data_IF_148114444483
#
_entry.id   IF_148114444483
#
_cell.length_a   1.000
_cell.length_b   1.000
_cell.length_c   1.000
_cell.angle_alpha   90.00
_cell.angle_beta   90.00
_cell.angle_gamma   90.00
#
_symmetry.space_group_name_H-M   'P 1'
#
loop_
_entity.id
_entity.type
_entity.pdbx_description
1 polymer ?
#
# COMPACT_ATOMS: atom_id res chain seq x y z
N UNK A 1 -1.01 -25.56 -21.31
CA UNK A 1 -2.03 -24.61 -21.78
C UNK A 1 -1.67 -23.16 -21.30
N UNK A 2 -1.40 -22.37 -22.80
CA UNK A 2 -1.07 -21.31 -22.53
C UNK A 2 -2.63 -20.23 -22.41
N UNK A 3 -2.34 -19.62 -20.81
CA UNK A 3 -3.66 -18.26 -21.04
C UNK A 3 -2.51 -17.31 -21.47
N UNK A 4 -4.17 -16.23 -21.62
CA UNK A 4 -3.94 -14.75 -22.06
C UNK A 4 -5.12 -13.72 -21.42
N UNK A 5 -4.26 -12.90 -21.35
CA UNK A 5 -5.05 -11.40 -20.67
C UNK A 5 -5.21 -10.56 -21.44
N UNK A 6 -6.44 -9.98 -21.99
CA UNK A 6 -6.63 -8.56 -22.36
C UNK A 6 -6.75 -7.68 -21.44
N UNK A 7 -6.20 -6.55 -21.58
CA UNK A 7 -5.29 -5.36 -20.49
C UNK A 7 -5.62 -3.85 -21.10
N UNK A 8 -6.35 -3.41 -20.49
CA UNK A 8 -6.86 -1.91 -21.24
C UNK A 8 -5.78 -0.96 -20.04
N UNK A 9 -5.03 -0.04 -20.86
CA UNK A 9 -4.16 0.79 -20.28
C UNK A 9 -4.93 2.46 -20.15
N UNK A 10 -4.36 2.98 -18.59
CA UNK A 10 -5.57 4.14 -18.61
C UNK A 10 -4.80 5.39 -19.33
N UNK A 11 -5.05 5.40 -20.74
CA UNK A 11 -4.35 6.25 -21.91
C UNK A 11 -6.13 6.35 -22.74
N UNK A 12 -5.95 7.78 -23.58
CA UNK A 12 -6.76 8.14 -24.47
C UNK A 12 -6.83 6.69 -25.65
N UNK A 13 -7.70 5.49 -25.43
CA UNK A 13 -6.92 4.48 -26.55
C UNK A 13 -8.37 3.68 -25.96
N UNK A 14 -9.76 3.58 -26.85
CA UNK A 14 -10.51 2.14 -26.57
C UNK A 14 -10.00 0.69 -27.07
N UNK A 15 -8.78 0.81 -27.55
CA UNK A 15 -7.84 -0.31 -27.41
C UNK A 15 -7.80 -1.13 -26.14
N UNK A 16 -7.62 -2.73 -26.39
CA UNK A 16 -7.05 -3.58 -25.14
C UNK A 16 -6.19 -4.42 -25.94
N UNK A 17 -5.43 -4.67 -25.17
CA UNK A 17 -3.81 -5.11 -25.51
C UNK A 17 -3.74 -6.77 -24.67
N UNK A 18 -3.26 -7.67 -26.07
CA UNK A 18 -3.28 -8.80 -25.54
C UNK A 18 -1.97 -8.96 -24.74
N UNK A 19 -1.66 -9.82 -23.64
CA UNK A 19 -0.73 -10.56 -22.79
C UNK A 19 -0.59 -11.69 -22.52
N UNK A 20 0.50 -12.45 -22.53
CA UNK A 20 0.43 -13.87 -22.00
C UNK A 20 0.56 -13.78 -20.58
N UNK A 21 -0.44 -14.75 -20.08
CA UNK A 21 -0.23 -15.17 -18.24
C UNK A 21 0.79 -15.82 -17.94
N UNK A 22 1.75 -15.80 -17.35
CA UNK A 22 3.14 -16.39 -17.44
C UNK A 22 2.78 -17.75 -16.09
N UNK A 23 3.25 -18.89 -15.75
CA UNK A 23 3.09 -19.61 -15.01
C UNK A 23 2.63 -19.33 -13.81
N UNK A 24 3.71 -18.72 -13.14
CA UNK A 24 3.52 -18.12 -11.88
C UNK A 24 2.28 -17.29 -11.25
N UNK A 25 1.60 -16.72 -12.48
CA UNK A 25 0.39 -16.00 -12.23
C UNK A 25 -0.82 -16.75 -12.64
N UNK A 26 -0.72 -17.72 -13.25
CA UNK A 26 -2.10 -18.91 -13.84
C UNK A 26 -3.09 -19.24 -12.39
N UNK A 27 -4.17 -18.59 -12.64
CA UNK A 27 -5.14 -18.63 -11.85
C UNK A 27 -4.98 -17.86 -10.88
N UNK A 28 -4.25 -16.65 -10.86
CA UNK A 28 -4.20 -15.62 -10.07
C UNK A 28 -5.17 -14.32 -10.57
N UNK A 29 -4.59 -14.53 -12.04
CA UNK A 29 -5.01 -13.08 -12.58
C UNK A 29 -6.28 -13.19 -12.70
N UNK A 30 -6.96 -12.35 -12.84
CA UNK A 30 -8.70 -12.58 -13.21
C UNK A 30 -9.04 -10.64 -14.02
N UNK A 31 -10.46 -10.90 -14.30
CA UNK A 31 -11.37 -9.64 -14.59
C UNK A 31 -10.73 -8.20 -13.31
N UNK A 32 -10.70 -7.26 -13.96
CA UNK A 32 -11.08 -6.02 -12.64
C UNK A 32 -9.50 -6.21 -11.71
N UNK A 33 -8.82 -7.09 -12.38
CA UNK A 33 -7.21 -6.94 -11.31
C UNK A 33 -5.85 -6.38 -12.12
N UNK A 34 -5.43 -5.52 -11.48
CA UNK A 34 -4.44 -4.49 -12.05
C UNK A 34 -3.03 -5.21 -12.13
N UNK A 35 -2.23 -5.01 -13.70
CA UNK A 35 -1.16 -5.58 -13.52
C UNK A 35 -0.55 -4.99 -14.18
N UNK A 36 1.17 -5.10 -14.17
CA UNK A 36 1.88 -4.15 -14.54
C UNK A 36 2.79 -4.82 -15.87
N UNK A 37 2.55 -4.44 -16.64
CA UNK A 37 3.19 -4.76 -18.28
C UNK A 37 3.96 -4.07 -18.91
N UNK A 38 4.45 -4.51 -20.10
CA UNK A 38 5.07 -3.40 -20.87
C UNK A 38 4.50 -3.05 -22.10
N UNK A 39 4.35 -1.66 -21.98
CA UNK A 39 3.39 -0.79 -23.15
C UNK A 39 4.32 0.01 -23.93
N UNK A 40 4.45 0.02 -24.98
CA UNK A 40 5.40 0.59 -26.13
C UNK A 40 6.76 -0.28 -25.51
N UNK A 41 7.43 1.28 -25.31
CA UNK A 41 8.98 1.26 -24.93
C UNK A 41 8.58 1.65 -23.18
N UNK A 42 8.10 1.27 -22.46
CA UNK A 42 7.71 1.30 -20.83
C UNK A 42 6.81 0.54 -20.12
N UNK A 43 7.30 0.69 -18.88
CA UNK A 43 6.55 -0.08 -18.18
C UNK A 43 5.17 0.45 -17.85
N UNK A 44 3.86 -0.04 -17.42
CA UNK A 44 2.41 0.68 -16.92
C UNK A 44 1.59 -0.28 -16.48
N UNK A 45 1.06 0.51 -15.50
CA UNK A 45 -0.02 -0.64 -15.15
C UNK A 45 -1.56 -0.15 -15.56
N UNK A 46 -2.10 -1.46 -16.30
CA UNK A 46 -3.37 -1.75 -16.69
C UNK A 46 -4.23 -2.66 -16.10
N UNK A 47 -5.55 -2.48 -16.03
CA UNK A 47 -6.31 -3.00 -15.46
C UNK A 47 -7.07 -4.39 -16.53
N UNK A 48 -6.80 -5.46 -16.13
CA UNK A 48 -7.57 -6.86 -16.98
C UNK A 48 -8.72 -6.69 -17.21
N UNK A 49 -9.18 -7.16 -18.50
CA UNK A 49 -10.80 -7.07 -19.09
C UNK A 49 -11.11 -7.86 -19.53
N UNK A 50 -10.34 -8.95 -19.86
CA UNK A 50 -11.25 -10.40 -20.32
C UNK A 50 -10.25 -11.45 -20.22
N UNK A 51 -10.06 -12.54 -19.85
CA UNK A 51 -9.10 -13.69 -20.54
C UNK A 51 -9.47 -14.69 -21.34
N UNK A 52 -8.53 -15.61 -22.07
CA UNK A 52 -8.53 -16.27 -22.99
C UNK A 52 -7.71 -17.47 -23.22
N UNK A 53 -8.36 -18.42 -23.61
CA UNK A 53 -7.76 -19.11 -24.12
C UNK A 53 -6.39 -19.27 -24.85
N UNK A 54 -6.92 -18.49 -25.92
CA UNK A 54 -6.55 -18.20 -27.35
C UNK A 54 -6.29 -17.05 -27.74
N UNK A 55 -5.27 -16.54 -28.31
CA UNK A 55 -5.14 -14.74 -28.68
C UNK A 55 -5.23 -15.56 -30.45
N UNK A 56 -5.82 -14.31 -30.96
CA UNK A 56 -5.90 -14.32 -32.23
C UNK A 56 -4.57 -13.61 -33.16
N UNK A 57 -3.80 -13.02 -32.17
CA UNK A 57 -2.44 -12.67 -32.98
C UNK A 57 -1.57 -13.23 -32.91
N UNK A 58 -0.77 -13.92 -33.84
CA UNK A 58 -0.16 -14.22 -34.61
C UNK A 58 1.50 -14.03 -33.99
N UNK A 59 1.52 -13.27 -33.98
CA UNK A 59 3.09 -12.56 -33.27
C UNK A 59 3.45 -12.74 -32.10
N UNK A 60 4.74 -12.43 -31.71
CA UNK A 60 5.37 -12.26 -30.31
C UNK A 60 4.43 -11.78 -29.45
N UNK A 61 3.49 -12.38 -28.50
CA UNK A 61 2.59 -11.78 -27.37
C UNK A 61 3.46 -11.74 -26.14
N UNK A 62 3.81 -10.12 -25.84
CA UNK A 62 4.66 -9.85 -24.68
C UNK A 62 4.18 -10.37 -23.31
N UNK A 63 4.69 -11.03 -22.08
CA UNK A 63 3.83 -11.48 -21.15
C UNK A 63 3.81 -10.38 -20.25
N UNK A 64 2.66 -10.83 -19.42
CA UNK A 64 2.11 -9.97 -18.00
C UNK A 64 3.44 -9.96 -17.02
N UNK A 65 4.11 -8.68 -16.46
CA UNK A 65 5.78 -8.71 -15.93
C UNK A 65 5.01 -8.88 -14.08
N UNK A 66 3.76 -8.91 -13.58
CA UNK A 66 3.69 -8.89 -12.38
C UNK A 66 1.96 -8.26 -12.17
N UNK A 67 1.31 -8.84 -11.19
CA UNK A 67 0.05 -8.16 -10.29
C UNK A 67 0.68 -7.15 -9.96
N UNK A 68 -0.23 -5.77 -9.61
CA UNK A 68 0.16 -4.49 -9.05
C UNK A 68 -0.54 -4.97 -7.33
N UNK A 69 -1.73 -5.42 -7.39
CA UNK A 69 -2.48 -6.12 -6.18
C UNK A 69 -2.74 -8.00 -6.08
N UNK A 70 -3.02 -8.36 -5.19
CA UNK A 70 -3.13 -9.70 -4.78
C UNK A 70 -4.60 -10.12 -5.18
N UNK A 71 -5.45 -9.21 -5.34
CA UNK A 71 -6.92 -9.59 -5.75
C UNK A 71 -7.15 -8.32 -6.08
N UNK A 72 -8.42 -8.48 -6.83
CA UNK A 72 -9.02 -7.62 -7.82
C UNK A 72 -9.65 -6.75 -7.04
N UNK A 73 -8.95 -5.38 -7.31
CA UNK A 73 -9.75 -4.24 -6.95
C UNK A 73 -10.55 -3.29 -7.14
N UNK A 74 -11.63 -4.14 -8.08
CA UNK A 74 -12.75 -3.83 -8.94
C UNK A 74 -13.36 -5.28 -8.97
N UNK A 75 -14.16 -5.15 -7.71
CA UNK A 75 -15.20 -6.20 -7.90
C UNK A 75 -16.26 -6.51 -8.83
N UNK A 76 -16.93 -7.61 -9.36
CA UNK A 76 -17.48 -8.06 -10.27
C UNK A 76 -18.60 -6.46 -10.74
N UNK A 77 -19.28 -6.14 -9.41
CA UNK A 77 -20.08 -5.07 -9.27
C UNK A 77 -19.75 -4.19 -9.79
N UNK A 78 -18.59 -3.22 -9.25
CA UNK A 78 -18.31 -2.45 -9.63
C UNK A 78 -17.63 -2.11 -11.24
N UNK A 79 -17.47 -3.54 -11.48
CA UNK A 79 -16.32 -3.74 -13.05
C UNK A 79 -18.07 -3.32 -13.78
N UNK A 80 -18.71 -3.88 -13.34
CA UNK A 80 -20.12 -4.08 -14.48
C UNK A 80 -20.76 -2.53 -14.79
N UNK A 81 -20.45 -1.50 -13.45
CA UNK A 81 -20.61 -0.06 -13.19
C UNK A 81 -19.51 0.81 -13.79
N UNK A 82 -18.74 0.32 -14.26
CA UNK A 82 -17.45 0.93 -14.94
C UNK A 82 -17.46 0.99 -16.45
N UNK A 83 -17.97 -0.66 -16.71
CA UNK A 83 -18.01 -0.52 -18.22
C UNK A 83 -19.23 0.25 -18.97
N UNK A 84 -20.02 -0.03 -18.20
CA UNK A 84 -21.13 0.73 -18.55
C UNK A 84 -21.35 2.09 -18.28
N UNK A 85 -20.44 3.06 -17.30
CA UNK A 85 -20.41 4.40 -17.81
C UNK A 85 -19.09 4.37 -18.97
N UNK A 86 -18.12 3.81 -18.76
CA UNK A 86 -17.14 3.78 -20.33
C UNK A 86 -18.21 3.74 -21.73
N UNK A 87 -19.02 2.80 -21.55
CA UNK A 87 -19.74 2.74 -22.50
C UNK A 87 -21.05 3.93 -22.83
N UNK A 88 -21.67 5.17 -21.80
CA UNK A 88 -22.40 5.57 -21.75
C UNK A 88 -21.93 6.53 -22.02
N UNK A 89 -20.68 6.79 -21.39
CA UNK A 89 -20.11 8.53 -21.81
C UNK A 89 -18.63 8.25 -22.58
N UNK A 90 -19.14 7.31 -23.16
CA UNK A 90 -17.85 6.98 -24.51
C UNK A 90 -16.55 7.16 -23.85
N UNK A 91 -16.01 6.60 -22.95
CA UNK A 91 -14.94 6.68 -22.56
C UNK A 91 -13.87 5.76 -22.17
N UNK A 92 -12.39 5.79 -23.07
CA UNK A 92 -11.65 4.61 -22.56
C UNK A 92 -11.98 4.13 -21.50
N UNK A 93 -11.71 2.44 -21.44
CA UNK A 93 -12.33 1.85 -20.30
C UNK A 93 -10.93 2.31 -19.46
N UNK A 94 -10.00 1.70 -19.73
CA UNK A 94 -8.82 2.02 -18.98
C UNK A 94 -8.27 3.52 -18.08
N UNK A 95 -9.15 4.84 -18.50
CA UNK A 95 -9.39 5.94 -18.08
C UNK A 95 -10.41 5.61 -16.94
N UNK A 96 -11.60 4.84 -17.17
CA UNK A 96 -12.72 5.14 -16.61
C UNK A 96 -12.44 4.01 -15.34
N UNK A 97 -12.10 3.10 -15.55
CA UNK A 97 -11.20 1.93 -14.40
C UNK A 97 -10.28 2.84 -13.25
N UNK A 98 -9.46 3.73 -14.19
CA UNK A 98 -8.67 4.18 -13.13
C UNK A 98 -9.13 5.29 -12.71
N UNK A 99 -10.01 6.01 -12.93
CA UNK A 99 -10.80 7.01 -12.23
C UNK A 99 -11.66 6.69 -11.02
N UNK A 100 -12.18 5.23 -10.97
CA UNK A 100 -12.85 5.19 -10.01
C UNK A 100 -12.08 4.64 -9.00
N UNK A 101 -10.50 4.48 -9.04
CA UNK A 101 -9.76 4.04 -7.91
C UNK A 101 -8.77 4.75 -7.22
N UNK A 102 -8.84 4.83 -6.04
CA UNK A 102 -8.05 6.30 -5.25
C UNK A 102 -6.41 6.18 -5.80
N UNK A 103 -5.61 6.91 -5.53
CA UNK A 103 -4.89 6.75 -6.17
C UNK A 103 -3.46 5.96 -5.42
N UNK A 104 -3.63 5.99 -3.73
CA UNK A 104 -2.79 5.20 -2.78
C UNK A 104 -3.71 4.03 -2.85
N UNK A 105 -4.58 3.68 -3.51
CA UNK A 105 -5.47 1.92 -3.44
C UNK A 105 -4.13 0.79 -3.46
N UNK A 106 -3.57 -0.01 -2.74
CA UNK A 106 -3.76 -1.08 -2.84
C UNK A 106 -3.82 -2.69 -2.15
N UNK A 107 -4.20 -3.21 -2.40
CA UNK A 107 -4.57 -4.27 -1.38
C UNK A 107 -3.22 -4.90 -0.82
N UNK A 108 -1.99 -4.71 -1.13
CA UNK A 108 -0.51 -4.32 -0.48
C UNK A 108 -0.52 -3.91 0.87
N UNK A 109 -1.49 -2.67 0.97
CA UNK A 109 -1.28 -1.77 1.91
C UNK A 109 -1.12 -1.86 3.19
N UNK A 110 0.06 -1.87 3.89
CA UNK A 110 0.25 -1.65 5.28
C UNK A 110 0.51 -0.39 5.78
N UNK A 111 -0.22 0.11 6.96
CA UNK A 111 -0.79 1.16 7.53
C UNK A 111 0.83 1.73 8.21
N UNK A 112 0.96 3.37 8.04
CA UNK A 112 1.96 3.58 8.67
C UNK A 112 2.15 3.28 10.04
N UNK A 113 3.17 3.22 10.56
CA UNK A 113 3.50 2.58 11.98
C UNK A 113 4.18 3.61 12.62
N UNK A 114 3.80 3.96 13.79
CA UNK A 114 4.68 4.83 14.93
C UNK A 114 5.18 3.83 16.09
N UNK A 115 6.77 4.34 16.51
CA UNK A 115 7.29 3.73 17.39
C UNK A 115 6.99 4.31 18.57
N UNK A 116 7.19 3.23 19.15
CA UNK A 116 6.39 3.43 20.64
C UNK A 116 7.11 3.29 21.55
N UNK A 117 7.60 3.76 22.86
CA UNK A 117 8.65 3.36 24.28
C UNK A 117 7.90 3.57 25.75
N UNK A 118 8.49 2.98 26.60
CA UNK A 118 7.89 2.29 27.36
C UNK A 118 9.33 2.43 28.67
N UNK A 119 9.63 3.18 29.51
CA UNK A 119 10.41 2.68 30.49
C UNK A 119 10.11 1.11 31.25
N UNK A 120 11.49 0.43 31.04
CA UNK A 120 11.46 -1.13 31.84
C UNK A 120 12.53 -1.00 33.07
N UNK A 121 13.55 -0.04 32.97
CA UNK A 121 14.66 0.29 33.37
C UNK A 121 14.46 1.68 34.01
N UNK A 122 15.72 1.93 35.13
CA UNK A 122 15.83 3.20 35.73
C UNK A 122 16.98 4.03 35.74
N UNK A 123 16.61 5.24 35.47
CA UNK A 123 17.84 6.50 35.12
C UNK A 123 18.93 6.30 36.10
N UNK A 124 18.70 5.49 37.40
CA UNK A 124 20.25 4.83 38.31
C UNK A 124 20.70 4.01 37.61
N UNK A 125 20.50 3.26 36.85
CA UNK A 125 21.48 2.22 35.86
C UNK A 125 22.02 2.98 34.10
N UNK A 126 22.18 4.23 34.31
CA UNK A 126 22.72 4.92 33.27
C UNK A 126 24.27 5.89 33.95
N UNK A 127 25.27 5.81 33.22
CA UNK A 127 26.61 6.37 33.25
C UNK A 127 26.01 7.97 33.49
N UNK A 128 26.42 8.82 34.71
CA UNK A 128 25.82 10.10 34.70
C UNK A 128 26.62 11.20 33.43
N UNK A 129 27.50 10.59 32.29
CA UNK A 129 27.73 11.23 30.79
C UNK A 129 26.16 11.25 30.62
N UNK A 130 25.68 10.33 30.09
CA UNK A 130 24.44 9.90 29.26
C UNK A 130 23.39 11.10 29.59
N UNK A 131 23.73 12.05 29.27
CA UNK A 131 22.84 13.24 29.78
C UNK A 131 21.03 12.81 29.02
N UNK A 132 21.29 13.09 27.15
CA UNK A 132 19.99 12.72 26.58
C UNK A 132 19.54 11.05 26.62
N UNK A 133 19.75 9.88 27.52
CA UNK A 133 19.42 9.10 28.02
C UNK A 133 18.93 9.33 29.14
N UNK A 134 19.54 9.50 30.04
CA UNK A 134 18.90 9.44 31.54
C UNK A 134 17.98 10.92 31.35
N UNK A 135 17.32 11.93 30.44
CA UNK A 135 16.15 12.32 30.29
C UNK A 135 15.37 11.84 29.87
N UNK A 136 15.20 10.73 28.89
CA UNK A 136 14.69 10.25 27.69
C UNK A 136 14.06 8.89 28.96
N UNK A 137 15.06 8.35 30.01
CA UNK A 137 14.01 7.06 30.20
C UNK A 137 13.41 7.58 31.59
N UNK A 138 13.92 8.78 32.45
CA UNK A 138 13.01 9.60 33.33
C UNK A 138 11.85 10.47 33.03
N UNK A 139 11.57 10.74 31.74
CA UNK A 139 10.71 11.13 31.46
C UNK A 139 9.24 10.23 30.80
N UNK A 140 9.95 8.59 30.59
CA UNK A 140 9.07 7.55 30.42
C UNK A 140 8.48 6.58 31.51
N UNK A 141 9.65 6.87 33.00
CA UNK A 141 9.27 6.63 34.06
C UNK A 141 8.02 6.94 34.94
N UNK A 142 7.92 8.77 34.28
CA UNK A 142 6.64 9.02 34.82
C UNK A 142 5.30 8.73 34.27
N UNK A 143 5.53 8.14 32.96
CA UNK A 143 4.40 7.62 32.29
C UNK A 143 3.81 6.00 31.98
N UNK A 144 2.34 5.98 32.53
CA UNK A 144 2.22 4.47 32.54
C UNK A 144 1.92 3.91 31.43
N UNK A 145 1.46 4.75 30.31
CA UNK A 145 1.29 3.95 29.05
C UNK A 145 2.78 4.42 27.98
N UNK A 146 2.53 3.97 26.88
CA UNK A 146 3.69 3.44 26.04
C UNK A 146 3.62 5.11 25.35
N UNK A 147 4.77 6.01 25.00
CA UNK A 147 4.38 7.06 24.23
C UNK A 147 5.64 7.05 23.01
N UNK A 148 4.99 8.23 22.25
CA UNK A 148 5.69 8.32 20.65
C UNK A 148 7.27 8.67 20.74
N UNK A 149 8.38 8.03 20.11
CA UNK A 149 9.43 8.47 20.03
C UNK A 149 9.41 9.41 19.73
N UNK A 150 8.68 9.94 18.29
CA UNK A 150 8.71 11.74 18.11
C UNK A 150 8.18 12.51 19.04
N UNK A 151 7.76 12.58 20.23
CA UNK A 151 7.33 13.47 21.30
C UNK A 151 8.71 13.55 22.15
N UNK A 152 9.65 12.90 21.94
CA UNK A 152 10.77 12.23 22.69
C UNK A 152 11.68 13.66 22.01
N UNK A 153 11.58 14.37 20.76
CA UNK A 153 12.64 15.09 20.23
C UNK A 153 12.81 16.67 20.99
N UNK A 154 12.02 16.97 22.16
CA UNK A 154 12.76 17.76 23.17
C UNK A 154 13.85 17.35 24.06
N UNK A 155 14.21 16.00 24.36
CA UNK A 155 15.55 15.68 24.67
C UNK A 155 16.73 14.67 24.36
N UNK A 156 16.50 15.28 22.56
CA UNK A 156 17.50 14.72 21.68
C UNK A 156 17.17 15.11 20.27
N UNK A 157 18.23 15.35 19.15
CA UNK A 157 18.15 15.96 17.95
C UNK A 157 17.78 14.33 17.32
N UNK A 158 17.92 13.60 18.08
CA UNK A 158 17.97 11.89 17.19
C UNK A 158 17.23 11.32 18.65
N UNK A 159 16.50 10.90 18.75
CA UNK A 159 15.33 10.26 19.79
C UNK A 159 15.70 8.91 19.68
N UNK A 160 15.09 8.50 17.98
CA UNK A 160 15.25 7.07 17.25
C UNK A 160 16.37 6.60 17.84
N UNK A 161 17.68 7.17 17.78
CA UNK A 161 19.06 6.24 17.97
C UNK A 161 19.39 6.17 19.16
N UNK A 162 19.02 6.83 20.32
CA UNK A 162 19.01 7.34 21.85
C UNK A 162 17.91 5.87 21.92
N UNK A 163 16.62 5.81 21.85
CA UNK A 163 15.82 4.45 21.93
C UNK A 163 16.35 3.25 21.55
N UNK A 164 17.15 2.97 20.04
CA UNK A 164 17.75 1.99 20.27
C UNK A 164 19.00 1.92 20.93
N UNK A 165 19.58 2.27 21.65
CA UNK A 165 20.55 1.94 22.58
C UNK A 165 20.27 1.86 24.12
N UNK A 166 18.87 2.40 23.95
CA UNK A 166 18.00 2.20 25.23
C UNK A 166 17.67 0.18 25.60
N UNK A 167 17.16 0.37 23.85
CA UNK A 167 16.66 -1.27 23.65
C UNK A 167 17.80 -2.25 24.19
N UNK A 168 18.82 -2.20 23.66
CA UNK A 168 19.89 -2.74 23.76
C UNK A 168 20.58 -2.95 25.16
N UNK A 169 20.07 -2.02 26.11
CA UNK A 169 20.49 -1.94 27.41
C UNK A 169 19.44 -2.38 28.41
N UNK A 170 18.13 -2.57 27.44
CA UNK A 170 17.07 -3.74 28.35
C UNK A 170 16.24 -2.13 29.74
N UNK A 171 16.78 -0.85 28.87
CA UNK A 171 16.00 0.52 30.09
C UNK A 171 15.06 0.52 29.13
N UNK A 172 14.74 0.27 28.23
CA UNK A 172 13.11 0.55 27.25
C UNK A 172 12.61 -0.43 26.98
N UNK A 173 11.33 -0.39 26.60
CA UNK A 173 10.62 -1.61 25.61
C UNK A 173 10.17 -0.68 24.12
N UNK A 174 9.98 -1.42 23.38
CA UNK A 174 9.49 -0.92 21.95
C UNK A 174 8.50 -1.81 21.75
N UNK A 175 7.64 -0.60 20.90
CA UNK A 175 6.12 -1.80 20.19
C UNK A 175 5.90 -0.80 19.15
N UNK A 176 5.54 -1.25 18.13
CA UNK A 176 4.75 -0.58 16.65
C UNK A 176 3.46 -0.54 16.99
N UNK A 177 3.00 1.03 16.86
CA UNK A 177 1.66 1.21 16.67
C UNK A 177 1.04 1.12 15.51
N UNK A 178 0.22 0.66 14.53
CA UNK A 178 -0.08 1.44 13.67
C UNK A 178 -0.82 2.66 13.74
N UNK A 179 -0.76 3.89 13.04
CA UNK A 179 -1.33 4.61 12.75
C UNK A 179 -2.31 5.42 11.89
N UNK A 180 -3.60 4.87 12.36
CA UNK A 180 -5.05 4.66 11.92
C UNK A 180 -5.39 6.19 11.70
N UNK A 181 -5.55 6.18 10.45
CA UNK A 181 -6.01 7.54 9.96
C UNK A 181 -7.52 7.58 10.83
N UNK A 182 -8.22 9.25 11.49
CA UNK A 182 -9.36 9.20 12.45
C UNK A 182 -10.70 9.31 11.11
N UNK A 183 -11.22 8.47 10.50
CA UNK A 183 -12.62 8.16 9.53
C UNK A 183 -13.86 8.90 9.91
N UNK A 184 -13.86 9.63 11.25
CA UNK A 184 -14.85 9.96 11.56
C UNK A 184 -14.79 11.29 11.28
N UNK A 185 -13.71 12.06 10.96
CA UNK A 185 -13.92 13.49 10.24
C UNK A 185 -14.56 13.36 9.43
N UNK A 186 -14.11 12.81 8.22
CA UNK A 186 -14.75 12.61 6.71
C UNK A 186 -16.33 12.14 6.55
N UNK A 187 -16.66 12.27 7.95
CA UNK A 187 -18.60 11.80 8.12
C UNK A 187 -19.06 12.96 8.40
N UNK A 188 -20.08 12.63 7.41
CA UNK A 188 -20.93 14.05 7.58
C UNK A 188 -21.95 13.81 8.98
N UNK A 189 -22.34 14.90 9.82
CA UNK A 189 -23.33 14.93 10.59
C UNK A 189 -24.93 14.11 10.00
N UNK A 190 -25.45 13.46 10.53
CA UNK A 190 -26.63 12.79 9.95
C UNK A 190 -27.43 13.98 9.39
N UNK A 191 -28.36 14.14 8.16
CA UNK A 191 -29.27 14.80 8.01
C UNK A 191 -30.74 14.04 8.90
N UNK A 192 -31.03 14.94 9.62
CA UNK A 192 -32.04 14.88 10.46
C UNK A 192 -33.13 16.13 9.92
#
# INVERSE_FOLDING_TARGET
MSMFADVSFPISSYQTFSYKIPEPLLGKVSVGMRVKAVFGSRKAQGIVVKIKKISEFKGHIRPIESLVDDQPVLDPTLWKLINWLAEYYYTPLGIAAKTALPSNLSTRYKPKVQMMVKATGRKSELPKQAKAQSAIVHHLQNQESFVSVNSLNEFSSNPANVCRKLIEKNLIEMKEKPIIPDLTEFSFKPIH
#
